data_IF_620412460696
#
_entry.id   IF_620412460696
#
_cell.length_a   1.000
_cell.length_b   1.000
_cell.length_c   1.000
_cell.angle_alpha   90.00
_cell.angle_beta   90.00
_cell.angle_gamma   90.00
#
_symmetry.space_group_name_H-M   'P 1'
#
loop_
_entity.id
_entity.type
_entity.pdbx_description
1 polymer ?
#
# COMPACT_ATOMS: atom_id res chain seq x y z
N UNK A 1 -10.10 6.72 50.16
CA UNK A 1 -10.21 5.94 48.41
C UNK A 1 -9.40 6.38 48.31
N UNK A 2 -8.11 5.31 48.05
CA UNK A 2 -7.13 5.54 47.38
C UNK A 2 -7.12 5.01 45.78
N UNK A 3 -6.82 5.88 44.88
CA UNK A 3 -7.11 5.12 42.88
C UNK A 3 -6.42 4.64 42.86
N UNK A 4 -5.41 3.50 42.97
CA UNK A 4 -4.74 2.20 42.26
C UNK A 4 -4.51 2.68 40.50
N UNK A 5 -3.33 2.73 40.07
CA UNK A 5 -2.99 3.49 38.98
C UNK A 5 -2.40 2.17 38.67
N UNK A 6 -3.43 1.28 37.93
CA UNK A 6 -2.72 -0.37 37.47
C UNK A 6 -1.00 0.14 36.58
N UNK A 7 0.05 0.21 36.79
CA UNK A 7 1.26 -0.14 36.12
C UNK A 7 0.74 -0.84 34.82
N UNK A 8 1.24 -0.42 33.77
CA UNK A 8 1.50 -1.35 32.74
C UNK A 8 2.88 -2.22 32.86
N UNK A 9 2.97 -3.44 33.11
CA UNK A 9 4.75 -3.91 32.65
C UNK A 9 5.16 -3.23 31.73
N UNK A 10 6.44 -2.77 32.23
CA UNK A 10 7.24 -2.34 31.23
C UNK A 10 7.99 -4.18 30.12
N UNK A 11 7.89 -3.92 28.51
CA UNK A 11 8.41 -4.73 28.13
C UNK A 11 10.30 -4.72 27.98
N UNK A 12 10.42 -6.06 29.16
CA UNK A 12 11.68 -6.76 29.56
C UNK A 12 12.51 -7.45 27.93
N UNK A 13 13.23 -5.84 27.48
CA UNK A 13 14.58 -6.00 26.66
C UNK A 13 15.26 -6.85 27.50
N UNK A 14 16.64 -7.92 26.41
CA UNK A 14 17.49 -8.34 27.45
C UNK A 14 18.81 -7.46 27.24
N UNK A 15 19.11 -6.91 28.03
CA UNK A 15 20.39 -5.97 28.40
C UNK A 15 22.11 -6.39 27.79
N UNK A 16 21.35 -6.55 26.50
CA UNK A 16 23.02 -7.14 25.86
C UNK A 16 23.87 -5.94 26.11
N UNK A 17 25.28 -6.36 26.99
CA UNK A 17 26.83 -5.56 27.11
C UNK A 17 26.47 -3.98 26.30
N UNK A 18 27.40 -3.37 26.63
CA UNK A 18 27.77 -2.08 26.19
C UNK A 18 28.67 -2.19 24.98
N UNK A 19 28.06 -1.22 24.12
CA UNK A 19 28.74 -1.15 22.89
C UNK A 19 29.57 -0.08 23.08
N UNK A 20 30.30 0.36 23.33
CA UNK A 20 31.11 1.97 22.63
C UNK A 20 30.51 2.11 20.99
N UNK A 21 29.68 3.32 21.12
CA UNK A 21 28.90 3.88 19.91
C UNK A 21 27.90 3.04 19.31
N UNK A 22 27.10 4.71 19.73
CA UNK A 22 25.28 4.33 19.24
C UNK A 22 25.05 5.00 17.74
N UNK A 23 25.67 3.77 17.11
CA UNK A 23 24.95 3.93 15.66
C UNK A 23 24.24 4.43 15.42
N UNK A 24 23.59 5.47 14.99
CA UNK A 24 21.96 5.89 14.64
C UNK A 24 21.67 5.56 12.87
N UNK A 25 20.92 5.15 12.78
CA UNK A 25 20.35 5.09 11.47
C UNK A 25 19.32 5.93 10.79
N UNK A 26 20.00 6.09 9.17
CA UNK A 26 19.02 6.92 8.73
C UNK A 26 18.30 6.25 7.86
N UNK A 27 17.01 6.32 7.75
CA UNK A 27 16.19 5.70 6.38
C UNK A 27 15.79 6.94 5.46
N UNK A 28 16.21 6.53 3.80
CA UNK A 28 15.49 7.65 2.72
C UNK A 28 14.66 6.55 1.75
N UNK A 29 14.00 7.26 1.11
CA UNK A 29 13.16 6.81 -0.37
C UNK A 29 14.70 7.22 -1.51
N UNK A 30 15.51 6.15 -1.91
CA UNK A 30 16.14 6.20 -2.88
C UNK A 30 15.25 5.71 -4.68
N UNK A 31 14.40 5.79 -4.76
CA UNK A 31 13.18 5.56 -5.99
C UNK A 31 11.88 5.13 -5.70
N UNK A 32 11.70 5.08 -7.12
CA UNK A 32 9.92 4.37 -6.99
C UNK A 32 8.60 5.41 -6.11
N UNK A 33 9.19 6.63 -6.04
CA UNK A 33 8.11 7.44 -5.23
C UNK A 33 8.07 8.82 -6.21
N UNK A 34 7.14 8.11 -6.93
CA UNK A 34 6.40 8.77 -8.16
C UNK A 34 5.45 9.67 -7.69
N UNK A 35 5.37 11.05 -8.23
CA UNK A 35 5.05 12.37 -7.74
C UNK A 35 4.92 12.65 -6.06
N UNK A 36 6.33 12.13 -5.74
CA UNK A 36 6.38 12.40 -4.07
C UNK A 36 5.32 12.28 -3.25
N UNK A 37 4.94 10.93 -3.46
CA UNK A 37 3.62 10.21 -2.74
C UNK A 37 3.96 9.88 -1.46
N UNK A 38 4.93 9.67 -0.71
CA UNK A 38 5.60 8.98 0.22
C UNK A 38 6.29 10.13 0.80
N UNK A 39 6.62 9.85 2.13
CA UNK A 39 7.64 10.27 2.99
C UNK A 39 8.31 9.31 3.70
N UNK A 40 9.46 9.35 4.32
CA UNK A 40 10.10 8.57 5.23
C UNK A 40 10.75 9.49 6.06
N UNK A 41 10.62 8.76 7.35
CA UNK A 41 11.11 9.62 8.54
C UNK A 41 11.75 8.56 9.42
N UNK A 42 12.81 9.16 9.91
CA UNK A 42 13.51 8.40 11.06
C UNK A 42 12.71 8.20 12.89
N UNK A 43 12.85 7.54 13.27
CA UNK A 43 11.71 7.60 14.76
C UNK A 43 13.18 6.90 15.66
N UNK A 44 13.47 7.60 16.66
CA UNK A 44 14.59 7.12 17.21
C UNK A 44 15.63 6.46 17.37
N UNK A 45 16.07 7.08 16.11
CA UNK A 45 17.02 6.84 15.39
C UNK A 45 17.69 5.01 14.91
N UNK A 46 16.26 4.51 14.82
CA UNK A 46 16.30 3.04 14.88
C UNK A 46 15.20 2.14 13.95
N UNK A 47 14.48 2.77 13.63
CA UNK A 47 13.37 2.70 12.57
C UNK A 47 12.97 3.46 11.79
N UNK A 48 12.84 3.38 10.52
CA UNK A 48 11.85 4.14 9.16
C UNK A 48 10.38 3.89 8.98
N UNK A 49 10.07 5.13 9.50
CA UNK A 49 8.22 5.18 8.88
C UNK A 49 7.86 5.58 8.07
N UNK A 50 6.75 5.02 7.32
CA UNK A 50 6.96 5.61 5.89
C UNK A 50 5.45 6.09 5.59
N UNK A 51 5.00 7.46 5.25
CA UNK A 51 3.55 8.05 5.46
C UNK A 51 3.27 8.43 4.41
N UNK A 52 1.98 8.40 4.00
CA UNK A 52 1.15 9.12 2.73
C UNK A 52 1.50 10.89 3.04
N UNK A 53 2.50 11.38 1.79
CA UNK A 53 2.24 12.64 1.67
C UNK A 53 1.36 13.27 0.65
N UNK A 54 1.28 12.85 -0.18
CA UNK A 54 -0.25 12.92 -1.33
C UNK A 54 -1.16 12.37 -1.22
N UNK A 55 -2.11 12.38 -1.79
CA UNK A 55 -3.37 11.66 -2.14
C UNK A 55 -3.04 10.95 -3.11
N UNK A 56 -4.05 9.43 -3.20
CA UNK A 56 -3.44 8.59 -4.18
C UNK A 56 -4.31 8.11 -4.21
N UNK A 57 -4.67 7.33 -5.95
CA UNK A 57 -5.40 7.56 -7.07
C UNK A 57 -5.01 6.61 -7.43
N UNK A 58 -6.01 5.34 -7.14
CA UNK A 58 -5.52 3.70 -7.39
C UNK A 58 -6.02 3.84 -9.33
N UNK A 59 -7.13 4.49 -10.21
CA UNK A 59 -7.01 4.88 -11.67
C UNK A 59 -6.25 5.38 -11.92
N UNK A 60 -4.95 6.15 -11.87
CA UNK A 60 -4.14 6.80 -12.24
C UNK A 60 -3.19 5.87 -12.39
N UNK A 61 -2.33 5.10 -10.30
CA UNK A 61 -1.85 3.95 -10.33
C UNK A 61 -2.01 3.66 -9.37
N UNK A 62 -1.92 1.56 -9.48
CA UNK A 62 -2.91 1.08 -8.81
C UNK A 62 -1.63 -0.03 -7.62
N UNK A 63 0.04 0.54 -7.78
CA UNK A 63 1.00 -0.01 -6.70
C UNK A 63 2.06 0.98 -6.94
N UNK A 64 3.18 0.79 -6.03
CA UNK A 64 4.31 1.73 -5.96
C UNK A 64 5.63 0.87 -5.55
N UNK A 65 6.68 0.82 -6.08
CA UNK A 65 8.02 0.03 -5.58
C UNK A 65 8.92 0.77 -5.49
N UNK A 66 8.67 1.01 -3.68
CA UNK A 66 9.41 2.04 -3.63
C UNK A 66 11.06 1.52 -2.76
N UNK A 67 12.08 2.03 -3.66
CA UNK A 67 13.38 1.43 -2.92
C UNK A 67 13.72 2.15 -1.36
N UNK A 68 14.47 1.77 -0.36
CA UNK A 68 14.16 2.44 0.58
C UNK A 68 16.21 1.77 0.88
N UNK A 69 16.47 2.75 1.49
CA UNK A 69 18.28 2.70 1.71
C UNK A 69 18.53 3.17 3.31
N UNK A 70 18.62 2.04 4.18
CA UNK A 70 19.15 2.30 5.39
C UNK A 70 20.43 2.81 5.75
N UNK A 71 21.14 3.57 6.32
CA UNK A 71 22.48 4.02 6.45
C UNK A 71 23.19 4.22 7.96
N UNK A 72 24.15 3.92 8.15
CA UNK A 72 23.82 3.78 9.63
C UNK A 72 25.53 5.05 9.44
N UNK A 73 25.55 5.31 10.80
CA UNK A 73 26.12 6.64 10.97
C UNK A 73 27.73 6.36 11.47
N UNK A 74 28.45 5.59 10.62
CA UNK A 74 29.90 4.93 10.80
C UNK A 74 30.87 5.18 9.65
N UNK A 75 31.82 5.74 10.19
CA UNK A 75 32.98 5.79 9.03
C UNK A 75 34.00 4.19 8.45
N UNK A 76 33.88 3.99 6.74
CA UNK A 76 32.46 4.97 6.19
C UNK A 76 31.32 4.39 6.58
N UNK A 77 30.26 4.96 6.38
CA UNK A 77 28.72 4.52 6.25
C UNK A 77 28.75 3.34 5.56
N UNK A 78 28.26 2.08 6.78
CA UNK A 78 27.27 0.92 6.03
C UNK A 78 26.30 1.19 5.48
N UNK A 79 25.51 0.89 4.16
CA UNK A 79 24.48 1.20 3.23
C UNK A 79 23.51 0.01 3.23
N UNK A 80 22.72 -0.03 3.44
CA UNK A 80 21.49 -1.40 3.01
C UNK A 80 20.41 -1.01 2.19
N UNK A 81 20.33 -1.42 0.84
CA UNK A 81 18.79 -1.45 0.29
C UNK A 81 17.54 -2.50 0.66
N UNK A 82 16.24 -1.93 0.25
CA UNK A 82 15.49 -2.54 1.08
C UNK A 82 14.19 -2.00 -0.40
N UNK A 83 13.26 -3.08 -1.08
CA UNK A 83 11.96 -2.97 -1.65
C UNK A 83 11.03 -2.86 -1.28
N UNK A 84 10.06 -1.76 -1.04
CA UNK A 84 8.83 -1.90 -0.28
C UNK A 84 7.86 -1.73 -1.31
N UNK A 85 6.63 -2.46 -1.48
CA UNK A 85 5.75 -2.93 -2.51
C UNK A 85 4.38 -1.80 -1.90
N UNK A 86 3.79 -1.05 -2.45
CA UNK A 86 2.68 -0.79 -1.71
C UNK A 86 1.62 -0.89 -2.95
N UNK A 87 0.47 -1.42 -2.27
CA UNK A 87 -0.67 -1.79 -3.18
C UNK A 87 -1.27 -0.76 -2.76
N UNK A 88 -2.57 -0.32 -3.47
CA UNK A 88 -3.60 0.85 -3.30
C UNK A 88 -4.97 -0.14 -3.67
N UNK A 89 -5.76 -0.29 -2.62
CA UNK A 89 -6.96 -0.66 -2.44
C UNK A 89 -8.22 -0.21 -3.29
N UNK A 90 -8.41 -0.55 -4.02
CA UNK A 90 -10.14 -0.33 -4.52
C UNK A 90 -10.54 0.59 -3.69
N UNK A 91 -11.43 2.01 -3.67
CA UNK A 91 -12.36 2.31 -3.26
C UNK A 91 -13.54 2.62 -4.53
N UNK A 92 -14.87 2.54 -4.49
CA UNK A 92 -15.77 2.40 -5.13
C UNK A 92 -16.22 3.88 -5.67
N UNK A 93 -15.43 5.06 -6.13
CA UNK A 93 -15.36 6.04 -6.25
C UNK A 93 -15.46 6.47 -7.88
N UNK A 94 -15.36 5.58 -8.39
CA UNK A 94 -16.10 5.98 -9.87
C UNK A 94 -17.52 5.99 -10.48
N UNK A 95 -17.97 6.87 -10.34
CA UNK A 95 -19.55 6.32 -10.67
C UNK A 95 -19.64 5.75 -12.54
N UNK A 96 -20.27 4.72 -12.41
CA UNK A 96 -20.65 4.25 -14.07
C UNK A 96 -21.30 5.42 -14.83
N UNK A 97 -20.06 5.31 -16.52
CA UNK A 97 -20.89 6.14 -17.58
C UNK A 97 -21.45 5.91 -18.32
N UNK A 98 -22.69 6.73 -18.72
CA UNK A 98 -23.44 5.82 -19.60
C UNK A 98 -22.86 6.37 -20.95
N UNK A 99 -23.04 5.58 -21.85
CA UNK A 99 -22.11 6.16 -23.11
C UNK A 99 -23.25 7.00 -24.04
N UNK A 100 -24.43 6.66 -24.30
CA UNK A 100 -25.29 7.49 -24.55
C UNK A 100 -26.16 7.82 -23.82
N UNK A 101 -26.46 9.52 -23.53
CA UNK A 101 -26.97 10.18 -22.57
C UNK A 101 -28.58 10.50 -22.52
N UNK A 102 -28.82 10.37 -24.21
CA UNK A 102 -29.88 10.11 -24.77
C UNK A 102 -30.86 8.39 -24.78
N UNK A 103 -29.73 7.55 -24.40
CA UNK A 103 -30.87 6.41 -24.12
C UNK A 103 -30.07 5.42 -25.37
N UNK A 104 -30.36 4.38 -25.68
CA UNK A 104 -29.88 3.30 -26.32
C UNK A 104 -31.21 3.09 -27.03
N UNK A 105 -31.35 3.37 -28.70
CA UNK A 105 -32.43 2.99 -29.87
C UNK A 105 -32.02 1.71 -29.98
N UNK A 106 -33.38 0.69 -29.53
CA UNK A 106 -33.10 -1.21 -30.32
C UNK A 106 -34.08 -1.36 -30.75
N UNK A 107 -34.60 -2.00 -31.97
CA UNK A 107 -35.36 -2.54 -32.26
C UNK A 107 -35.04 -3.82 -32.43
N UNK A 108 -35.61 -4.86 -32.02
CA UNK A 108 -35.79 -6.31 -32.20
C UNK A 108 -37.10 -6.76 -32.94
N UNK A 109 -36.63 -7.59 -34.04
CA UNK A 109 -37.87 -8.04 -34.99
C UNK A 109 -38.83 -9.04 -34.22
N UNK A 110 -40.44 -9.04 -34.33
CA UNK A 110 -41.19 -10.31 -33.74
C UNK A 110 -40.55 -11.56 -33.88
N UNK A 111 -40.27 -11.78 -35.32
CA UNK A 111 -39.68 -13.13 -35.73
C UNK A 111 -38.57 -13.62 -34.82
N UNK A 112 -37.37 -12.67 -34.53
CA UNK A 112 -36.34 -12.90 -33.82
C UNK A 112 -36.53 -14.35 -32.87
N UNK A 113 -36.08 -15.56 -32.75
CA UNK A 113 -35.66 -16.38 -32.44
C UNK A 113 -35.11 -16.28 -30.62
N UNK A 114 -36.19 -16.19 -29.51
CA UNK A 114 -35.50 -16.33 -28.59
C UNK A 114 -34.16 -16.50 -28.19
N UNK A 115 -33.32 -16.26 -27.41
CA UNK A 115 -31.34 -16.31 -27.17
C UNK A 115 -31.86 -17.74 -26.26
N UNK A 116 -31.31 -18.47 -26.36
CA UNK A 116 -31.42 -19.48 -25.26
C UNK A 116 -30.60 -19.63 -24.10
N UNK A 117 -31.69 -19.36 -23.11
CA UNK A 117 -31.33 -19.00 -21.59
C UNK A 117 -29.60 -20.27 -20.79
N UNK A 118 -29.50 -21.01 -21.68
CA UNK A 118 -28.53 -21.52 -21.47
C UNK A 118 -27.68 -22.64 -22.17
N UNK A 119 -26.37 -22.50 -22.37
CA UNK A 119 -25.75 -22.97 -23.36
C UNK A 119 -26.52 -24.48 -23.29
N UNK A 120 -26.75 -25.35 -24.51
CA UNK A 120 -27.32 -26.48 -24.15
C UNK A 120 -26.09 -27.56 -23.80
N UNK A 121 -26.46 -27.99 -22.88
CA UNK A 121 -25.37 -28.90 -22.29
C UNK A 121 -25.21 -30.46 -23.44
N UNK A 122 -24.43 -30.52 -24.54
CA UNK A 122 -24.82 -31.16 -25.60
C UNK A 122 -23.83 -32.52 -24.25
N UNK A 123 -25.00 -32.87 -23.62
CA UNK A 123 -24.84 -34.79 -23.10
C UNK A 123 -25.32 -35.01 -24.52
N UNK A 124 -24.12 -35.67 -25.21
CA UNK A 124 -24.09 -37.00 -26.23
C UNK A 124 -22.61 -36.94 -26.04
N UNK A 125 -21.85 -38.38 -25.71
CA UNK A 125 -22.46 -39.28 -25.30
C UNK A 125 -21.26 -39.83 -24.47
#
# INVERSE_FOLDING_TARGET
MQTAVNEVPSPLMPKIASIVGGLWVTFSLTSGNIGRAFEIRTTNNTYGEVFIARPLDRELLDHYTLRIQASDGGVPPRRKEHTLRVNILDVNDNPPIIDSPFGYNVSVSEVSSPAPLFPSSQGEV
#
